data_IF_852341905543
#
_entry.id   IF_852341905543
#
_cell.length_a   1.000
_cell.length_b   1.000
_cell.length_c   1.000
_cell.angle_alpha   90.00
_cell.angle_beta   90.00
_cell.angle_gamma   90.00
#
_symmetry.space_group_name_H-M   'P 1'
#
loop_
_entity.id
_entity.type
_entity.pdbx_description
1 polymer ?
#
# COMPACT_ATOMS: atom_id res chain seq x y z
N UNK A 1 19.53 54.42 26.60
CA UNK A 1 19.23 52.63 26.90
C UNK A 1 17.94 52.50 26.05
N UNK A 2 18.24 52.63 24.74
CA UNK A 2 18.77 50.96 23.76
C UNK A 2 17.40 50.48 23.75
N UNK A 3 17.09 50.44 22.38
CA UNK A 3 16.85 49.57 21.48
C UNK A 3 15.49 48.43 21.47
N UNK A 4 15.19 48.11 20.06
CA UNK A 4 15.51 47.62 19.44
C UNK A 4 14.75 48.50 18.10
N UNK A 5 14.62 49.09 16.73
CA UNK A 5 14.11 48.77 15.74
C UNK A 5 13.55 47.64 15.13
N UNK A 6 11.92 47.18 15.07
CA UNK A 6 12.13 46.19 14.10
C UNK A 6 11.93 46.29 13.31
N UNK A 7 13.54 45.17 12.92
CA UNK A 7 14.19 44.98 11.83
C UNK A 7 12.86 44.31 10.78
N UNK A 8 12.85 45.04 9.67
CA UNK A 8 11.91 44.98 8.37
C UNK A 8 12.87 43.66 7.65
N UNK A 9 12.42 42.67 7.36
CA UNK A 9 13.29 41.43 6.93
C UNK A 9 13.43 41.33 5.46
N UNK A 10 14.39 42.29 5.08
CA UNK A 10 14.78 41.98 3.89
C UNK A 10 15.39 40.89 3.27
N UNK A 11 14.60 40.04 3.25
CA UNK A 11 14.80 38.52 2.44
C UNK A 11 15.41 39.43 0.78
N UNK A 12 16.74 39.16 0.75
CA UNK A 12 17.33 39.10 -0.75
C UNK A 12 16.94 38.76 -1.77
N UNK A 13 16.34 38.70 -2.66
CA UNK A 13 15.98 37.80 -3.73
C UNK A 13 16.73 38.60 -4.83
N UNK A 14 17.89 38.36 -4.85
CA UNK A 14 19.05 38.87 -6.11
C UNK A 14 19.60 37.33 -6.23
N UNK A 15 19.15 36.99 -7.07
CA UNK A 15 19.76 36.06 -8.53
C UNK A 15 21.30 35.88 -8.74
N UNK A 16 22.22 35.79 -8.08
CA UNK A 16 23.72 36.01 -8.56
C UNK A 16 23.73 35.01 -9.81
N UNK A 17 23.35 35.43 -11.39
CA UNK A 17 24.28 34.10 -12.11
C UNK A 17 25.48 34.48 -12.77
N UNK A 18 26.49 34.11 -12.42
CA UNK A 18 28.23 34.28 -12.72
C UNK A 18 28.49 35.58 -11.97
N UNK A 19 28.29 36.32 -10.50
CA UNK A 19 29.35 37.32 -10.12
C UNK A 19 28.05 38.69 -10.69
N UNK A 20 27.13 38.42 -11.75
CA UNK A 20 26.50 39.48 -11.77
C UNK A 20 24.97 40.00 -11.28
N UNK A 21 25.15 41.07 -10.48
CA UNK A 21 23.97 41.49 -9.97
C UNK A 21 23.21 42.04 -10.59
N UNK A 22 21.60 41.18 -10.88
CA UNK A 22 20.45 41.62 -12.19
C UNK A 22 20.00 41.92 -10.86
N UNK A 23 19.04 43.43 -10.80
CA UNK A 23 18.22 44.48 -10.57
C UNK A 23 16.75 43.56 -10.56
N UNK A 24 16.42 43.84 -9.79
CA UNK A 24 14.82 43.14 -9.32
C UNK A 24 13.75 44.58 -8.58
N UNK A 25 12.85 44.83 -9.29
CA UNK A 25 12.00 45.90 -8.74
C UNK A 25 11.08 45.29 -7.54
N UNK A 26 9.78 45.79 -7.11
CA UNK A 26 9.18 46.11 -5.62
C UNK A 26 8.17 45.23 -6.57
N UNK A 27 7.90 44.63 -7.42
CA UNK A 27 6.78 43.81 -8.08
C UNK A 27 7.39 42.70 -8.35
N UNK A 28 8.74 42.43 -8.63
CA UNK A 28 9.48 41.35 -9.07
C UNK A 28 9.67 41.14 -10.18
N UNK A 29 9.66 41.99 -10.78
CA UNK A 29 10.30 42.06 -12.43
C UNK A 29 11.82 42.44 -12.20
N UNK A 30 12.47 41.53 -13.42
CA UNK A 30 13.95 41.84 -13.54
C UNK A 30 14.42 42.90 -14.23
N UNK A 31 15.90 43.34 -14.38
CA UNK A 31 15.98 44.70 -15.83
C UNK A 31 16.77 43.68 -17.05
N UNK A 32 16.05 43.78 -17.96
CA UNK A 32 16.59 43.32 -19.47
C UNK A 32 17.80 44.06 -19.62
N UNK A 33 17.91 45.25 -19.21
CA UNK A 33 19.43 45.94 -19.38
C UNK A 33 20.32 45.34 -18.97
N UNK A 34 20.15 44.77 -17.45
CA UNK A 34 21.61 44.53 -16.73
C UNK A 34 21.83 43.02 -17.46
N UNK A 35 20.92 42.27 -17.62
CA UNK A 35 21.00 40.93 -18.16
C UNK A 35 21.82 40.60 -19.40
N UNK A 36 21.05 41.85 -20.72
CA UNK A 36 21.97 42.04 -22.11
C UNK A 36 23.28 42.23 -21.37
N UNK A 37 23.72 43.33 -20.35
CA UNK A 37 25.30 43.49 -20.22
C UNK A 37 25.52 42.52 -19.42
N UNK A 38 25.46 41.82 -19.16
CA UNK A 38 25.55 40.06 -18.58
C UNK A 38 26.01 39.14 -19.56
N UNK A 39 25.09 39.26 -20.79
CA UNK A 39 24.98 38.46 -22.04
C UNK A 39 26.16 38.65 -23.18
N UNK A 40 26.78 40.00 -22.99
CA UNK A 40 28.22 40.32 -23.67
C UNK A 40 28.10 41.65 -24.50
N UNK A 41 26.81 42.24 -24.29
CA UNK A 41 26.21 43.56 -24.31
C UNK A 41 26.58 43.71 -26.33
N UNK A 42 26.41 42.86 -27.03
CA UNK A 42 26.07 42.88 -28.45
C UNK A 42 25.10 43.33 -28.91
N UNK A 43 25.16 44.75 -29.88
CA UNK A 43 24.03 45.64 -30.55
C UNK A 43 22.71 44.87 -31.57
N UNK A 44 23.25 43.87 -31.60
CA UNK A 44 21.99 42.23 -31.94
C UNK A 44 20.88 41.94 -31.28
N UNK A 45 21.21 41.80 -29.64
CA UNK A 45 21.04 41.72 -28.46
C UNK A 45 20.38 42.73 -27.46
N UNK A 46 20.10 44.13 -27.99
CA UNK A 46 19.55 44.59 -27.46
C UNK A 46 17.88 44.77 -26.61
N UNK A 47 17.61 44.73 -25.77
CA UNK A 47 16.19 44.77 -25.38
C UNK A 47 15.19 45.50 -26.38
N UNK A 48 15.47 46.49 -26.67
CA UNK A 48 14.57 47.29 -27.84
C UNK A 48 14.25 46.42 -28.66
N UNK A 49 15.20 45.64 -29.54
CA UNK A 49 14.96 44.88 -30.80
C UNK A 49 14.33 43.54 -30.20
N UNK A 50 14.64 42.68 -29.54
CA UNK A 50 13.88 41.77 -28.68
C UNK A 50 12.14 42.42 -28.22
N UNK A 51 11.66 43.58 -28.01
CA UNK A 51 10.42 43.96 -27.82
C UNK A 51 9.69 44.19 -28.72
N UNK A 52 10.66 44.38 -29.96
CA UNK A 52 9.82 44.70 -31.11
C UNK A 52 9.42 43.22 -31.84
N UNK A 53 9.90 42.28 -31.28
CA UNK A 53 10.05 41.06 -32.20
C UNK A 53 8.03 40.62 -32.27
N UNK A 54 7.61 40.24 -33.04
CA UNK A 54 6.08 39.58 -32.82
C UNK A 54 5.56 38.72 -31.85
N UNK A 55 6.90 37.94 -32.05
CA UNK A 55 6.73 36.47 -31.02
C UNK A 55 6.65 37.15 -29.37
N UNK A 56 7.62 37.95 -29.11
CA UNK A 56 7.81 38.97 -28.21
C UNK A 56 6.52 39.24 -27.45
N UNK A 57 5.74 39.98 -28.91
CA UNK A 57 4.54 40.55 -28.60
C UNK A 57 3.42 39.54 -27.72
N UNK A 58 3.09 38.47 -29.01
CA UNK A 58 2.77 37.59 -28.77
C UNK A 58 2.47 37.15 -27.00
N UNK A 59 3.59 36.94 -26.92
CA UNK A 59 4.15 35.79 -25.49
C UNK A 59 3.61 37.09 -24.28
N UNK A 60 3.72 38.41 -24.59
CA UNK A 60 3.53 39.64 -23.84
C UNK A 60 1.95 39.10 -23.30
N UNK A 61 1.33 39.05 -24.82
CA UNK A 61 -0.30 39.35 -24.58
C UNK A 61 -0.66 37.87 -24.04
N UNK A 62 -0.18 36.75 -24.48
CA UNK A 62 -0.82 35.40 -23.49
C UNK A 62 -0.03 35.33 -21.87
N UNK A 63 1.01 35.85 -21.47
CA UNK A 63 1.54 36.29 -20.27
C UNK A 63 0.04 36.92 -19.49
N UNK A 64 0.09 38.00 -19.90
CA UNK A 64 -0.79 38.75 -19.35
C UNK A 64 -2.34 38.34 -19.37
N UNK A 65 -2.97 37.82 -20.17
CA UNK A 65 -4.12 36.99 -20.46
C UNK A 65 -4.28 35.41 -19.13
N UNK A 66 -3.04 35.22 -19.19
CA UNK A 66 -3.10 33.86 -17.87
C UNK A 66 -3.33 34.36 -16.85
N UNK A 67 -4.33 33.16 -16.21
CA UNK A 67 -4.89 33.19 -14.72
C UNK A 67 -4.07 33.67 -13.69
N UNK A 68 -2.77 33.38 -13.43
CA UNK A 68 -1.94 33.07 -12.55
C UNK A 68 -1.71 34.89 -12.54
N UNK A 69 -1.39 35.64 -13.05
CA UNK A 69 -0.82 37.24 -13.61
C UNK A 69 -2.08 38.43 -13.74
N UNK A 70 -3.25 37.90 -14.11
CA UNK A 70 -4.10 39.16 -14.14
C UNK A 70 -4.16 40.40 -13.38
N UNK A 71 -3.33 40.35 -12.08
CA UNK A 71 -3.23 41.31 -11.21
C UNK A 71 -1.53 41.95 -11.64
N UNK A 72 -0.61 41.43 -12.40
CA UNK A 72 0.74 42.48 -12.56
C UNK A 72 1.24 42.28 -14.19
N UNK A 73 1.36 43.58 -14.48
CA UNK A 73 1.98 44.13 -15.82
C UNK A 73 3.07 43.15 -16.09
N UNK A 74 3.07 42.18 -17.10
CA UNK A 74 4.22 41.95 -17.12
C UNK A 74 5.42 42.37 -17.71
N UNK A 75 5.15 43.88 -18.42
CA UNK A 75 6.47 44.50 -18.75
C UNK A 75 6.56 46.22 -17.90
N UNK A 76 7.18 46.50 -17.57
CA UNK A 76 7.59 48.38 -17.24
C UNK A 76 8.72 48.67 -18.22
N UNK A 77 8.60 49.91 -18.69
CA UNK A 77 9.46 50.36 -19.25
C UNK A 77 9.70 51.45 -18.69
N UNK A 78 11.36 51.84 -17.88
CA UNK A 78 11.17 53.74 -17.05
C UNK A 78 11.83 54.08 -18.03
N UNK A 79 11.47 55.64 -18.69
CA UNK A 79 11.99 56.33 -19.02
C UNK A 79 13.11 57.59 -17.74
N UNK A 80 14.48 57.50 -18.91
CA UNK A 80 15.36 58.28 -17.87
C UNK A 80 16.54 57.82 -17.80
N UNK A 81 17.61 58.95 -16.84
CA UNK A 81 18.94 58.31 -16.49
C UNK A 81 19.30 56.74 -15.48
N UNK A 82 18.15 56.41 -15.02
CA UNK A 82 17.77 54.80 -14.40
C UNK A 82 16.54 54.87 -14.86
N UNK A 83 16.63 54.39 -16.39
CA UNK A 83 15.60 53.94 -17.16
C UNK A 83 16.30 52.45 -17.66
N UNK A 84 14.96 51.94 -17.69
CA UNK A 84 15.47 50.21 -18.44
C UNK A 84 14.22 49.47 -18.73
N UNK A 85 14.45 48.35 -19.03
CA UNK A 85 12.80 47.52 -19.42
C UNK A 85 13.06 46.45 -18.34
N UNK A 86 12.09 46.74 -17.30
CA UNK A 86 11.85 45.30 -16.30
C UNK A 86 10.88 44.81 -16.81
N UNK A 87 10.81 42.94 -16.71
CA UNK A 87 10.44 42.06 -16.87
C UNK A 87 9.87 40.83 -16.35
N UNK A 88 8.83 39.79 -16.29
CA UNK A 88 8.46 39.00 -15.31
C UNK A 88 9.33 37.91 -15.93
N UNK A 89 9.31 36.59 -14.99
CA UNK A 89 10.55 35.87 -15.21
C UNK A 89 10.91 34.84 -16.18
N UNK A 90 9.55 34.58 -17.08
CA UNK A 90 9.22 34.14 -18.48
C UNK A 90 10.41 35.07 -19.25
N UNK A 91 10.18 36.33 -19.59
CA UNK A 91 10.25 37.07 -20.34
C UNK A 91 11.81 37.18 -20.16
N UNK A 92 12.33 36.88 -18.90
CA UNK A 92 13.68 36.29 -18.99
C UNK A 92 14.27 35.64 -19.52
N UNK A 93 13.49 34.42 -19.30
CA UNK A 93 13.80 33.42 -20.25
C UNK A 93 13.53 33.24 -21.54
N UNK A 94 13.28 33.59 -21.88
CA UNK A 94 12.66 33.97 -23.52
C UNK A 94 13.73 35.04 -24.02
N UNK A 95 14.02 35.91 -23.62
CA UNK A 95 15.36 36.73 -23.89
C UNK A 95 16.47 36.01 -23.97
N UNK A 96 16.71 35.17 -22.72
CA UNK A 96 18.09 34.33 -22.43
C UNK A 96 18.24 33.35 -23.45
N UNK A 97 17.16 32.78 -24.08
CA UNK A 97 17.01 31.86 -25.38
C UNK A 97 17.02 32.26 -26.55
N UNK A 98 16.84 34.14 -26.47
CA UNK A 98 16.77 34.52 -28.00
C UNK A 98 18.59 34.94 -28.00
N UNK A 99 18.84 35.05 -27.03
CA UNK A 99 20.45 35.54 -27.22
C UNK A 99 21.30 34.11 -27.46
N UNK A 100 20.74 32.76 -26.99
CA UNK A 100 21.86 31.97 -27.04
C UNK A 100 21.18 30.94 -27.44
N UNK A 101 21.04 30.00 -28.06
CA UNK A 101 21.07 28.93 -28.72
C UNK A 101 21.30 27.59 -27.75
N UNK A 102 22.63 27.96 -27.60
CA UNK A 102 23.41 27.24 -26.50
C UNK A 102 22.51 26.80 -24.96
N UNK A 103 22.27 27.79 -25.00
CA UNK A 103 21.23 27.83 -23.63
C UNK A 103 19.64 27.41 -23.79
N UNK A 104 19.24 27.53 -24.59
CA UNK A 104 17.72 27.61 -24.92
C UNK A 104 18.20 25.66 -25.32
N UNK A 105 18.54 25.22 -25.81
CA UNK A 105 19.04 23.74 -26.16
C UNK A 105 19.23 22.89 -24.55
N UNK A 106 19.89 23.66 -23.74
CA UNK A 106 19.83 23.40 -22.44
C UNK A 106 18.86 23.48 -21.97
N UNK A 107 18.08 24.51 -21.62
CA UNK A 107 16.47 24.86 -20.97
C UNK A 107 15.92 23.40 -21.52
N UNK A 108 15.50 23.34 -22.49
CA UNK A 108 14.54 22.48 -23.27
C UNK A 108 15.42 21.20 -22.52
N UNK A 109 16.04 20.87 -22.90
CA UNK A 109 16.52 19.22 -21.90
C UNK A 109 16.45 19.12 -20.76
N UNK A 110 17.23 20.23 -19.83
CA UNK A 110 16.38 20.32 -18.52
C UNK A 110 15.50 19.81 -17.97
N UNK A 111 14.05 20.75 -19.41
CA UNK A 111 12.43 20.60 -19.27
C UNK A 111 12.24 19.28 -19.53
N UNK A 112 12.30 18.90 -20.99
CA UNK A 112 12.27 17.21 -20.85
C UNK A 112 12.76 16.33 -19.76
N UNK A 113 13.86 16.20 -19.10
CA UNK A 113 14.47 15.27 -18.28
C UNK A 113 13.24 15.93 -16.91
N UNK A 114 13.30 16.60 -16.23
CA UNK A 114 12.47 17.38 -15.21
C UNK A 114 11.01 16.56 -15.61
N UNK A 115 10.52 16.52 -17.06
CA UNK A 115 8.89 15.90 -16.88
C UNK A 115 9.12 14.70 -16.93
N UNK A 116 9.73 14.10 -18.07
CA UNK A 116 10.28 12.42 -18.07
C UNK A 116 10.64 12.09 -16.78
N UNK A 117 11.79 12.81 -15.80
CA UNK A 117 11.61 12.26 -13.95
C UNK A 117 10.24 12.18 -13.49
N UNK A 118 9.32 13.33 -13.91
CA UNK A 118 7.77 13.59 -13.04
C UNK A 118 6.90 12.09 -13.15
N UNK A 119 7.20 12.25 -15.09
CA UNK A 119 6.17 10.69 -15.41
C UNK A 119 7.05 9.51 -14.67
N UNK A 120 8.54 9.23 -14.86
CA UNK A 120 8.89 8.07 -14.21
C UNK A 120 8.66 7.96 -12.67
N UNK A 121 8.47 8.96 -11.96
CA UNK A 121 8.02 8.61 -10.48
C UNK A 121 6.90 8.82 -10.27
N UNK A 122 5.68 9.05 -11.00
CA UNK A 122 4.63 8.46 -11.39
C UNK A 122 4.32 7.04 -11.91
N UNK A 123 5.10 6.36 -12.55
CA UNK A 123 4.77 5.43 -12.57
C UNK A 123 5.77 4.17 -12.01
N UNK A 124 6.64 4.44 -11.69
CA UNK A 124 7.45 3.75 -10.75
C UNK A 124 7.08 4.40 -9.77
N UNK A 125 6.44 3.24 -8.59
CA UNK A 125 6.02 4.14 -7.17
C UNK A 125 7.34 4.27 -6.38
N UNK A 126 7.99 5.68 -6.80
CA UNK A 126 8.97 5.84 -6.17
C UNK A 126 8.87 5.52 -4.65
N UNK A 127 10.08 5.24 -4.27
CA UNK A 127 9.95 4.96 -2.57
C UNK A 127 9.48 6.55 -1.81
N UNK A 128 8.78 6.42 -0.98
CA UNK A 128 8.29 7.74 -0.64
C UNK A 128 9.00 8.59 0.19
N UNK A 129 9.15 9.73 0.36
CA UNK A 129 10.23 10.63 1.29
C UNK A 129 9.80 10.10 3.05
N UNK A 130 10.27 9.97 3.94
CA UNK A 130 10.32 9.91 5.74
C UNK A 130 9.57 10.75 6.06
N UNK A 131 9.44 12.45 5.30
CA UNK A 131 8.13 13.42 5.49
C UNK A 131 6.80 13.25 5.09
N UNK A 132 6.84 12.15 3.82
CA UNK A 132 5.38 11.95 3.37
C UNK A 132 5.19 10.28 4.48
N UNK A 133 5.79 9.84 5.27
CA UNK A 133 5.10 8.67 5.91
C UNK A 133 5.02 8.96 7.39
N UNK A 134 5.27 10.25 7.08
CA UNK A 134 4.85 10.98 8.86
C UNK A 134 3.69 10.62 9.17
N UNK A 135 2.08 10.72 8.55
CA UNK A 135 1.26 10.59 9.34
C UNK A 135 0.91 9.32 8.90
N UNK A 136 1.12 8.04 8.66
CA UNK A 136 1.41 6.67 8.88
C UNK A 136 2.38 6.43 10.14
N UNK A 137 2.93 6.90 10.13
CA UNK A 137 4.02 6.83 11.83
C UNK A 137 3.63 6.95 12.98
N UNK A 138 2.72 8.09 12.67
CA UNK A 138 2.05 9.08 13.56
C UNK A 138 0.33 7.95 13.84
N UNK A 139 0.01 7.37 12.65
CA UNK A 139 -1.35 6.76 12.96
C UNK A 139 -0.66 5.19 13.56
N UNK A 140 0.37 4.19 13.60
CA UNK A 140 0.93 3.06 13.79
C UNK A 140 1.08 3.65 15.31
N UNK A 141 2.42 5.16 15.95
CA UNK A 141 2.10 5.35 16.83
C UNK A 141 0.82 5.57 18.35
N UNK A 142 -0.49 5.92 17.08
CA UNK A 142 -1.46 5.65 18.03
C UNK A 142 -2.25 4.61 17.96
N UNK A 143 -1.93 3.47 16.87
CA UNK A 143 -2.18 2.12 17.32
C UNK A 143 -1.67 1.35 18.56
N UNK A 144 -0.53 1.41 18.73
CA UNK A 144 0.29 1.30 19.60
C UNK A 144 0.25 1.62 21.28
N UNK A 145 0.25 2.97 20.90
CA UNK A 145 -0.26 3.63 21.88
C UNK A 145 -1.93 3.37 22.72
N UNK A 146 -2.63 3.01 21.93
CA UNK A 146 -4.36 2.72 22.37
C UNK A 146 -4.46 1.37 22.77
N UNK A 147 -3.46 0.28 21.54
CA UNK A 147 -4.35 -0.95 21.90
C UNK A 147 -2.77 -1.88 22.63
N UNK A 148 -2.07 -1.15 23.09
CA UNK A 148 -0.86 -1.76 23.59
C UNK A 148 0.10 -2.72 22.86
N UNK A 149 0.25 -2.98 21.36
CA UNK A 149 0.40 -3.61 20.64
C UNK A 149 2.27 -3.77 20.19
N UNK A 150 2.37 -4.36 19.78
CA UNK A 150 3.92 -4.27 19.53
C UNK A 150 4.22 -3.08 17.77
N UNK A 151 4.90 -2.48 17.97
CA UNK A 151 5.75 -2.24 17.01
C UNK A 151 5.93 -2.99 15.76
N UNK A 152 6.63 -3.87 16.05
CA UNK A 152 6.86 -4.78 14.55
C UNK A 152 4.93 -5.25 14.16
N UNK A 153 3.91 -5.80 15.25
CA UNK A 153 3.10 -6.05 14.68
C UNK A 153 2.01 -5.15 13.77
N UNK A 154 2.10 -4.14 14.15
CA UNK A 154 1.43 -2.45 13.59
C UNK A 154 2.27 -2.30 12.15
N UNK A 155 3.47 -2.41 12.07
CA UNK A 155 4.09 -2.23 10.89
C UNK A 155 3.55 -3.73 9.79
N UNK A 156 3.38 -4.69 10.30
CA UNK A 156 2.78 -6.01 10.00
C UNK A 156 1.80 -6.01 8.86
N UNK A 157 0.72 -5.39 10.06
CA UNK A 157 -0.39 -5.17 9.21
C UNK A 157 -0.60 -4.45 8.11
N UNK A 158 0.36 -3.32 7.84
CA UNK A 158 0.35 -2.55 6.55
C UNK A 158 0.79 -3.22 5.70
N UNK A 159 2.36 -3.94 6.26
CA UNK A 159 2.89 -5.00 4.90
C UNK A 159 1.80 -5.81 4.65
N UNK A 160 1.05 -6.82 5.00
CA UNK A 160 0.52 -7.64 4.54
C UNK A 160 -1.33 -6.90 4.09
N UNK A 161 -1.57 -5.64 4.26
CA UNK A 161 -2.53 -5.27 3.66
C UNK A 161 -2.00 -4.97 2.21
N UNK A 162 -0.68 -4.41 1.93
CA UNK A 162 -0.02 -3.72 0.87
C UNK A 162 0.42 -4.67 -0.20
N UNK A 163 0.85 -5.81 0.76
CA UNK A 163 1.65 -6.80 -0.27
C UNK A 163 3.32 -6.08 -0.06
N UNK A 164 3.72 -5.21 0.45
CA UNK A 164 5.17 -4.83 0.63
C UNK A 164 5.75 -5.52 1.38
N UNK A 165 7.19 -5.34 1.76
CA UNK A 165 8.52 -5.56 2.70
C UNK A 165 8.66 -4.43 3.90
N UNK A 166 8.35 -3.36 3.43
CA UNK A 166 9.04 -2.37 4.15
C UNK A 166 7.83 -1.02 4.09
N UNK A 167 7.78 -0.22 4.32
CA UNK A 167 6.71 0.78 4.61
C UNK A 167 7.21 1.94 3.47
N UNK A 168 8.54 1.86 3.15
CA UNK A 168 8.86 2.73 2.19
C UNK A 168 8.92 2.11 0.67
N UNK A 169 8.31 1.00 0.26
CA UNK A 169 7.84 1.32 -0.78
C UNK A 169 6.53 1.13 -1.26
N UNK A 170 5.88 1.72 -0.55
CA UNK A 170 4.31 2.13 -0.67
C UNK A 170 4.83 3.77 -1.21
N UNK A 171 3.88 3.32 -2.49
CA UNK A 171 3.50 4.94 -3.33
C UNK A 171 2.82 6.05 -2.40
N UNK A 172 2.69 7.24 -2.88
CA UNK A 172 2.40 8.45 -2.55
C UNK A 172 0.93 7.80 -2.46
N UNK A 173 -0.11 7.11 -3.21
CA UNK A 173 -1.10 6.95 -3.18
C UNK A 173 -1.87 6.06 -2.48
N UNK A 174 -0.84 5.61 -1.69
CA UNK A 174 -0.76 4.01 -0.69
C UNK A 174 -0.81 4.88 0.61
N UNK A 175 -0.42 5.88 0.67
CA UNK A 175 -0.52 6.05 1.94
C UNK A 175 -1.07 6.70 3.05
N UNK A 176 -2.20 7.40 2.14
CA UNK A 176 -3.31 7.88 3.08
C UNK A 176 -4.24 6.40 2.98
N UNK A 177 -4.33 5.45 2.08
CA UNK A 177 -5.33 4.72 2.51
C UNK A 177 -4.44 3.30 3.67
N UNK A 178 -3.07 3.42 3.63
CA UNK A 178 -2.43 3.00 4.87
C UNK A 178 -2.81 3.72 5.93
N UNK A 179 -2.87 4.90 6.18
CA UNK A 179 -3.39 5.54 7.48
C UNK A 179 -4.17 5.31 7.86
N UNK A 180 -5.80 5.54 6.47
CA UNK A 180 -7.24 5.08 6.67
C UNK A 180 -7.38 3.82 7.45
N UNK A 181 -6.37 2.51 6.86
CA UNK A 181 -6.54 1.35 7.30
C UNK A 181 -5.83 1.03 8.72
N UNK A 182 -5.16 1.91 9.23
CA UNK A 182 -4.59 2.05 10.57
C UNK A 182 -5.76 2.27 11.34
N UNK A 183 -6.08 3.29 11.08
CA UNK A 183 -7.19 4.48 11.56
C UNK A 183 -8.34 3.67 11.89
N UNK A 184 -8.58 3.21 10.96
CA UNK A 184 -10.18 2.29 11.01
C UNK A 184 -9.74 0.77 12.63
N UNK A 185 -8.52 0.28 12.39
CA UNK A 185 -8.19 -0.89 12.94
C UNK A 185 -8.33 -0.02 14.49
N UNK A 186 -7.61 1.09 14.64
CA UNK A 186 -7.65 1.54 15.95
C UNK A 186 -8.94 1.67 16.45
N UNK A 187 -10.23 2.33 15.99
CA UNK A 187 -11.48 2.57 15.91
C UNK A 187 -11.90 1.41 16.36
N UNK A 188 -11.91 0.36 15.12
CA UNK A 188 -12.67 -1.02 15.73
C UNK A 188 -11.92 -1.65 16.59
N UNK A 189 -12.54 -1.36 17.84
CA UNK A 189 -12.28 -2.18 18.86
C UNK A 189 -12.40 -3.33 19.03
N UNK A 190 -12.34 -4.27 17.85
CA UNK A 190 -12.12 -5.76 18.07
C UNK A 190 -11.40 -6.42 17.00
N UNK A 191 -10.05 -6.33 16.79
CA UNK A 191 -9.13 -7.50 15.82
C UNK A 191 -8.30 -7.64 16.70
N UNK A 192 -8.38 -8.74 17.77
CA UNK A 192 -6.96 -10.06 17.46
C UNK A 192 -6.87 -10.26 16.10
N UNK A 193 -5.92 -10.44 15.74
CA UNK A 193 -6.08 -10.82 14.26
C UNK A 193 -6.16 -12.49 14.25
N UNK A 194 -7.55 -12.51 13.62
CA UNK A 194 -7.58 -13.90 12.94
C UNK A 194 -6.27 -13.52 11.75
N UNK A 195 -5.42 -13.96 11.87
CA UNK A 195 -5.11 -14.40 10.55
C UNK A 195 -6.07 -15.14 10.04
N UNK A 196 -6.22 -15.53 8.41
CA UNK A 196 -7.01 -15.90 8.17
C UNK A 196 -6.39 -17.53 8.19
N UNK A 197 -7.30 -18.37 9.24
CA UNK A 197 -7.59 -19.36 9.30
C UNK A 197 -7.86 -19.98 7.81
N UNK A 198 -7.12 -20.25 6.78
CA UNK A 198 -7.73 -21.38 6.00
C UNK A 198 -8.62 -22.60 7.20
N UNK A 199 -9.64 -22.33 6.39
CA UNK A 199 -11.05 -22.97 7.10
C UNK A 199 -10.54 -24.29 7.96
N UNK A 200 -10.37 -24.70 9.10
CA UNK A 200 -10.02 -25.78 9.71
C UNK A 200 -9.57 -27.06 9.64
N UNK A 201 -9.55 -27.25 7.75
CA UNK A 201 -9.28 -28.51 7.00
C UNK A 201 -8.51 -29.68 7.47
N UNK A 202 -8.86 -30.58 8.23
CA UNK A 202 -8.03 -31.82 8.47
C UNK A 202 -7.38 -32.12 7.81
N UNK A 203 -6.23 -31.91 8.35
CA UNK A 203 -5.09 -32.76 7.12
C UNK A 203 -5.18 -34.38 6.52
N UNK A 204 -5.14 -34.41 5.23
CA UNK A 204 -5.26 -36.14 5.34
C UNK A 204 -5.07 -36.94 6.32
N UNK A 205 -3.58 -36.66 7.68
CA UNK A 205 -3.19 -37.87 8.40
C UNK A 205 -4.34 -37.75 9.50
N UNK A 206 -4.32 -35.99 9.92
CA UNK A 206 -5.62 -36.14 10.66
C UNK A 206 -7.31 -36.65 10.69
N UNK A 207 -8.01 -36.85 9.42
CA UNK A 207 -9.01 -37.28 8.88
C UNK A 207 -8.76 -39.23 8.64
N UNK A 208 -7.64 -39.02 8.38
CA UNK A 208 -7.34 -40.65 8.62
C UNK A 208 -7.64 -41.39 9.44
N UNK A 209 -6.76 -40.68 10.34
CA UNK A 209 -7.34 -41.05 11.98
C UNK A 209 -8.36 -40.90 12.86
N UNK A 210 -9.21 -39.71 12.07
CA UNK A 210 -10.98 -39.79 12.47
C UNK A 210 -11.61 -41.24 12.18
N UNK A 211 -11.55 -41.19 10.66
CA UNK A 211 -11.99 -41.95 9.88
C UNK A 211 -11.52 -43.79 10.63
N UNK A 212 -10.53 -43.94 11.06
CA UNK A 212 -10.15 -44.98 11.73
C UNK A 212 -10.71 -45.69 13.14
N UNK A 213 -10.65 -44.20 14.11
CA UNK A 213 -10.93 -44.38 14.88
C UNK A 213 -12.99 -44.49 14.96
N UNK A 214 -13.51 -43.83 14.18
CA UNK A 214 -14.51 -43.96 13.71
C UNK A 214 -15.31 -45.74 13.29
N UNK A 215 -14.35 -46.31 12.68
CA UNK A 215 -14.31 -47.85 11.95
C UNK A 215 -14.40 -48.79 12.98
N UNK A 216 -13.11 -48.38 14.01
CA UNK A 216 -12.85 -48.93 15.52
C UNK A 216 -14.23 -48.74 16.37
N UNK A 217 -14.77 -48.13 16.37
CA UNK A 217 -16.08 -47.62 17.58
C UNK A 217 -17.13 -48.73 16.54
N UNK A 218 -17.47 -48.63 15.50
CA UNK A 218 -18.46 -49.50 14.98
C UNK A 218 -18.30 -50.84 15.07
N UNK A 219 -17.19 -51.45 14.88
CA UNK A 219 -16.68 -52.60 15.21
C UNK A 219 -16.63 -53.03 16.78
N UNK A 220 -16.44 -52.60 17.95
CA UNK A 220 -16.53 -52.61 18.90
C UNK A 220 -18.07 -52.57 19.53
N UNK A 221 -19.05 -51.86 18.69
CA UNK A 221 -20.45 -51.89 18.96
C UNK A 221 -21.03 -53.28 18.54
N UNK A 222 -20.75 -53.68 17.50
CA UNK A 222 -21.05 -55.18 16.79
C UNK A 222 -20.98 -56.47 17.75
N UNK A 223 -19.47 -56.40 18.20
CA UNK A 223 -18.73 -57.41 19.40
C UNK A 223 -19.78 -56.96 20.80
N UNK A 224 -20.23 -55.95 20.72
CA UNK A 224 -21.19 -55.67 22.38
C UNK A 224 -22.69 -56.04 21.89
N UNK A 225 -22.74 -56.14 20.92
CA UNK A 225 -24.31 -56.73 20.37
C UNK A 225 -24.21 -58.05 20.32
N UNK A 226 -23.03 -58.80 19.71
CA UNK A 226 -23.06 -59.97 19.89
C UNK A 226 -22.87 -60.69 21.57
N UNK A 227 -21.54 -59.91 22.12
CA UNK A 227 -21.64 -60.60 23.38
C UNK A 227 -22.56 -60.49 24.78
N UNK A 228 -23.86 -59.29 24.44
CA UNK A 228 -24.87 -59.13 25.01
C UNK A 228 -25.87 -60.35 25.56
N UNK A 229 -26.46 -61.27 24.52
CA UNK A 229 -27.23 -62.24 24.92
C UNK A 229 -26.21 -63.16 25.75
N UNK A 230 -25.06 -63.51 25.71
CA UNK A 230 -24.09 -64.38 26.30
C UNK A 230 -23.93 -64.06 28.16
N UNK A 231 -23.95 -62.61 28.10
CA UNK A 231 -23.68 -62.30 28.90
C UNK A 231 -24.79 -62.01 29.88
N UNK A 232 -26.16 -61.71 29.38
CA UNK A 232 -27.62 -61.88 29.77
C UNK A 232 -27.87 -63.22 30.33
N UNK A 233 -27.46 -64.13 29.93
CA UNK A 233 -27.45 -65.79 29.74
C UNK A 233 -26.93 -66.49 31.05
N UNK A 234 -25.96 -65.56 31.41
CA UNK A 234 -24.80 -66.02 32.78
C UNK A 234 -25.37 -64.88 33.76
N UNK A 235 -26.61 -64.23 33.69
CA UNK A 235 -26.70 -63.31 34.24
C UNK A 235 -25.64 -62.17 34.70
N UNK A 236 -24.61 -61.70 34.30
CA UNK A 236 -23.85 -60.83 34.71
C UNK A 236 -24.20 -59.15 34.49
N UNK A 237 -23.87 -58.35 35.75
CA UNK A 237 -23.86 -57.64 35.97
C UNK A 237 -23.92 -56.59 35.30
N UNK A 238 -22.47 -57.13 34.32
CA UNK A 238 -22.24 -56.49 33.07
C UNK A 238 -22.78 -56.25 31.80
N UNK A 239 -24.08 -57.01 31.78
CA UNK A 239 -25.23 -57.36 30.74
C UNK A 239 -25.75 -56.04 30.54
N UNK A 240 -25.86 -55.13 31.13
CA UNK A 240 -26.94 -53.90 30.76
C UNK A 240 -25.63 -53.06 30.11
N UNK A 241 -24.75 -52.88 30.60
CA UNK A 241 -23.67 -51.87 30.06
C UNK A 241 -23.26 -52.39 28.62
N UNK A 242 -23.45 -53.51 28.80
CA UNK A 242 -22.94 -54.49 27.40
C UNK A 242 -24.21 -53.89 26.15
N UNK A 243 -25.17 -54.46 26.79
CA UNK A 243 -26.35 -53.69 25.99
C UNK A 243 -26.32 -52.17 25.58
N UNK A 244 -26.25 -51.20 26.39
CA UNK A 244 -25.62 -49.58 25.96
C UNK A 244 -25.05 -49.91 24.96
N UNK A 245 -23.83 -50.31 25.39
CA UNK A 245 -22.45 -50.33 23.91
C UNK A 245 -22.94 -50.55 22.78
N UNK A 246 -23.47 -51.60 22.93
CA UNK A 246 -23.94 -52.69 21.64
C UNK A 246 -25.48 -51.54 21.18
N UNK A 247 -26.35 -50.94 21.61
CA UNK A 247 -27.52 -50.44 20.83
C UNK A 247 -27.34 -48.86 20.81
N UNK A 248 -27.02 -47.87 22.09
CA UNK A 248 -27.02 -46.57 22.22
C UNK A 248 -26.03 -46.04 21.88
N UNK A 249 -24.86 -47.05 21.68
CA UNK A 249 -23.59 -45.73 21.13
C UNK A 249 -23.96 -45.69 19.51
N UNK A 250 -25.22 -46.49 19.36
CA UNK A 250 -25.18 -46.08 17.54
C UNK A 250 -25.50 -45.04 16.99
N UNK A 251 -26.23 -44.21 17.46
CA UNK A 251 -26.69 -42.89 17.59
C UNK A 251 -25.79 -42.40 17.34
N UNK A 252 -24.77 -41.67 18.34
CA UNK A 252 -23.59 -40.95 18.45
C UNK A 252 -22.39 -41.13 17.59
N UNK A 253 -22.04 -42.56 17.12
CA UNK A 253 -21.43 -42.62 15.93
C UNK A 253 -22.12 -42.30 14.54
N UNK A 254 -23.44 -42.31 14.66
CA UNK A 254 -23.95 -41.69 12.87
C UNK A 254 -23.68 -40.67 12.92
N UNK A 255 -24.11 -39.57 14.17
CA UNK A 255 -23.39 -38.65 14.01
C UNK A 255 -21.88 -38.25 13.90
N UNK A 256 -20.93 -38.82 14.02
CA UNK A 256 -19.80 -39.05 13.96
C UNK A 256 -19.54 -39.01 12.22
N UNK A 257 -20.28 -40.07 11.87
CA UNK A 257 -19.81 -40.09 10.18
C UNK A 257 -20.55 -38.84 9.53
N UNK A 258 -21.92 -38.47 9.89
CA UNK A 258 -21.91 -37.55 9.12
C UNK A 258 -21.07 -35.93 9.20
N UNK A 259 -20.51 -35.42 10.07
CA UNK A 259 -19.26 -34.59 10.84
C UNK A 259 -17.96 -35.22 9.50
N UNK A 260 -17.75 -36.73 9.74
CA UNK A 260 -16.72 -36.91 8.89
C UNK A 260 -16.81 -36.96 7.68
N UNK A 261 -18.11 -37.70 6.82
CA UNK A 261 -18.35 -37.26 5.46
C UNK A 261 -18.37 -35.60 5.14
N UNK A 262 -18.66 -34.85 6.30
CA UNK A 262 -18.72 -33.21 5.68
C UNK A 262 -17.27 -32.90 5.28
N UNK A 263 -16.50 -32.88 6.60
CA UNK A 263 -15.20 -32.31 6.67
C UNK A 263 -14.10 -33.15 6.05
N UNK A 264 -14.14 -34.52 5.32
CA UNK A 264 -13.34 -35.35 4.18
C UNK A 264 -13.61 -35.40 2.85
N UNK A 265 -14.55 -34.19 1.88
CA UNK A 265 -15.24 -34.18 1.16
C UNK A 265 -13.89 -33.91 -0.31
N UNK A 266 -12.98 -33.16 0.45
CA UNK A 266 -11.97 -32.20 0.01
C UNK A 266 -10.53 -33.18 0.13
N UNK A 267 -10.48 -34.31 1.15
CA UNK A 267 -9.30 -34.44 0.97
C UNK A 267 -8.53 -36.32 0.04
N UNK A 268 -7.76 -35.82 -0.23
CA UNK A 268 -7.57 -37.02 -1.05
C UNK A 268 -6.77 -38.22 -0.59
N UNK A 269 -7.77 -39.26 -0.81
CA UNK A 269 -7.25 -40.61 -0.16
C UNK A 269 -6.35 -41.59 -1.05
N UNK A 270 -5.53 -41.02 -2.04
CA UNK A 270 -4.59 -41.63 -3.38
C UNK A 270 -3.13 -41.32 -2.75
N UNK A 271 -3.00 -39.78 -2.08
CA UNK A 271 -1.46 -39.81 -1.51
C UNK A 271 -1.57 -39.65 -0.01
N UNK A 272 -1.76 -41.08 0.41
CA UNK A 272 -1.45 -40.66 2.12
C UNK A 272 -0.23 -40.37 2.55
N UNK A 273 -0.18 -39.59 3.58
CA UNK A 273 0.85 -38.52 4.47
C UNK A 273 1.03 -39.84 5.42
N UNK A 274 1.07 -41.06 5.42
CA UNK A 274 0.90 -41.89 7.01
C UNK A 274 0.21 -43.04 6.49
N UNK A 275 -0.17 -44.60 7.05
CA UNK A 275 -0.61 -45.74 7.16
C UNK A 275 -2.10 -45.61 7.18
N UNK A 276 -2.57 -45.99 5.96
CA UNK A 276 -4.20 -45.37 5.72
C UNK A 276 -4.98 -46.49 5.47
N UNK A 277 -6.26 -46.74 6.45
CA UNK A 277 -7.20 -47.75 6.03
C UNK A 277 -8.10 -47.68 5.38
N UNK A 278 -7.46 -47.96 3.76
CA UNK A 278 -8.92 -47.94 2.96
C UNK A 278 -9.94 -48.79 2.91
N UNK A 279 -10.21 -49.56 3.84
CA UNK A 279 -11.22 -49.90 4.37
C UNK A 279 -12.22 -49.37 4.80
N UNK A 280 -11.55 -48.52 5.44
CA UNK A 280 -12.15 -47.87 6.55
C UNK A 280 -12.68 -46.41 6.04
N UNK A 281 -12.41 -46.20 5.07
CA UNK A 281 -12.50 -45.40 4.02
C UNK A 281 -14.09 -45.55 3.11
N UNK A 282 -13.55 -46.67 2.41
CA UNK A 282 -15.07 -47.14 1.55
C UNK A 282 -15.88 -47.66 2.14
N UNK A 283 -15.82 -48.06 3.45
CA UNK A 283 -17.04 -48.16 4.53
C UNK A 283 -17.87 -46.93 4.82
N UNK A 284 -17.27 -46.15 5.31
CA UNK A 284 -17.49 -44.94 5.53
C UNK A 284 -18.20 -44.11 4.47
N UNK A 285 -17.68 -44.12 2.89
CA UNK A 285 -18.76 -43.55 2.03
C UNK A 285 -19.95 -44.91 1.16
N UNK A 286 -19.34 -46.01 1.71
CA UNK A 286 -20.95 -46.80 0.93
C UNK A 286 -21.67 -47.35 2.11
N UNK A 287 -21.84 -46.25 2.97
CA UNK A 287 -23.12 -46.62 4.15
C UNK A 287 -22.79 -48.00 5.18
N UNK A 288 -21.49 -48.80 4.58
CA UNK A 288 -21.66 -49.92 5.19
C UNK A 288 -21.53 -49.90 6.37
N UNK A 289 -21.87 -50.98 7.66
CA UNK A 289 -21.55 -51.48 8.61
C UNK A 289 -20.25 -52.41 8.46
N UNK A 290 -19.10 -52.48 9.46
CA UNK A 290 -18.11 -53.59 9.02
C UNK A 290 -18.77 -54.61 9.62
N UNK A 291 -18.52 -56.04 8.74
CA UNK A 291 -19.01 -56.72 8.69
C UNK A 291 -19.07 -57.71 9.98
N UNK A 292 -19.98 -58.34 10.41
CA UNK A 292 -19.55 -59.12 12.13
C UNK A 292 -18.85 -59.66 11.52
N UNK A 293 -17.84 -60.16 12.74
CA UNK A 293 -16.50 -60.64 12.80
C UNK A 293 -16.71 -62.24 12.28
N UNK A 294 -17.87 -63.19 12.06
CA UNK A 294 -18.37 -64.17 11.62
C UNK A 294 -18.05 -64.15 9.96
N UNK A 295 -17.66 -63.60 9.35
CA UNK A 295 -16.79 -63.86 7.93
C UNK A 295 -15.30 -63.80 7.67
N UNK A 296 -15.04 -64.47 8.82
CA UNK A 296 -13.17 -64.64 8.64
C UNK A 296 -13.08 -66.93 8.12
#
# INVERSE_FOLDING_TARGET
MSSLAKSTVNCTNSIIISDVKIHMDSEGRYSLNDLHVASGKEEKHQPAFFMRRNETIELINEIFNSADMQNKNPVISKKGRYGGTYVCKELVYSYAMWISAAFALKVIRAYDAMVTATQERKTIGGKTSVAERTPLRDAVNMLVGKKGLRYDDAYNMVHQRFGIDSIDELSIEQIPLAVEYIHRVVLEGEFIGKQEKKANELSAKEANSLVWLWDYANRSQALFRELYPALKQIQSNYSGRCYDYGHEFSYVIGMARDVLINHTRDVDINEPDGPTNLSAWMRLKNKELPPSVHNY
#
